data_IF_778043606673
#
_entry.id   IF_778043606673
#
_cell.length_a   1.000
_cell.length_b   1.000
_cell.length_c   1.000
_cell.angle_alpha   90.00
_cell.angle_beta   90.00
_cell.angle_gamma   90.00
#
_symmetry.space_group_name_H-M   'P 1'
#
loop_
_entity.id
_entity.type
_entity.pdbx_description
1 polymer ?
#
# COMPACT_ATOMS: atom_id res chain seq x y z
N UNK A 1 6.92 -22.92 -1.89
CA UNK A 1 5.77 -22.03 -2.47
C UNK A 1 5.65 -20.41 -3.12
N UNK A 2 7.04 -20.04 -3.26
CA UNK A 2 7.34 -18.82 -4.27
C UNK A 2 6.61 -18.77 -5.36
N UNK A 3 6.82 -19.73 -6.27
CA UNK A 3 5.87 -19.40 -7.74
C UNK A 3 4.21 -19.15 -7.64
N UNK A 4 3.61 -20.00 -6.55
CA UNK A 4 2.29 -19.79 -6.26
C UNK A 4 1.70 -18.27 -5.86
N UNK A 5 2.49 -17.71 -4.79
CA UNK A 5 2.44 -16.71 -4.41
C UNK A 5 2.19 -15.51 -6.10
N UNK A 6 3.03 -15.89 -6.90
CA UNK A 6 2.68 -14.83 -7.85
C UNK A 6 1.65 -15.22 -8.95
N UNK A 7 1.34 -16.60 -9.07
CA UNK A 7 0.42 -16.99 -9.82
C UNK A 7 -1.12 -17.66 -9.15
N UNK A 8 -1.19 -17.99 -8.36
CA UNK A 8 -2.11 -18.93 -7.26
C UNK A 8 -1.93 -18.45 -5.58
N UNK A 9 -2.05 -17.41 -5.56
CA UNK A 9 -1.78 -17.17 -3.75
C UNK A 9 -3.00 -17.47 -2.94
N UNK A 10 -3.94 -17.78 -3.31
CA UNK A 10 -5.14 -17.87 -2.92
C UNK A 10 -6.17 -19.28 -3.19
N UNK A 11 -5.19 -20.22 -3.79
CA UNK A 11 -5.35 -21.25 -4.51
C UNK A 11 -6.93 -21.33 -5.14
N UNK A 12 -7.41 -20.28 -5.37
CA UNK A 12 -8.45 -20.24 -6.23
C UNK A 12 -7.99 -19.27 -7.47
N UNK A 13 -6.65 -19.29 -8.00
CA UNK A 13 -6.32 -18.65 -9.62
C UNK A 13 -5.90 -17.38 -9.70
N UNK A 14 -6.20 -16.54 -8.40
CA UNK A 14 -5.32 -15.12 -8.25
C UNK A 14 -4.06 -14.90 -8.38
N UNK A 15 -3.64 -13.70 -9.37
CA UNK A 15 -2.37 -13.59 -9.63
C UNK A 15 -1.74 -12.56 -9.20
N UNK A 16 -0.41 -12.48 -9.18
CA UNK A 16 0.33 -11.22 -8.67
C UNK A 16 -0.24 -10.08 -9.95
N UNK A 17 -0.25 -8.88 -9.75
CA UNK A 17 -0.22 -7.76 -11.21
C UNK A 17 0.99 -8.11 -12.07
N UNK A 18 0.41 -7.33 -13.31
CA UNK A 18 1.09 -7.95 -14.72
C UNK A 18 2.00 -5.85 -15.12
N UNK A 19 1.07 -5.03 -14.41
CA UNK A 19 1.88 -3.88 -14.80
C UNK A 19 2.81 -3.37 -13.48
N UNK A 20 4.11 -3.66 -13.69
CA UNK A 20 5.14 -3.07 -12.34
C UNK A 20 4.89 -1.58 -11.77
N UNK A 21 5.00 -1.37 -10.95
CA UNK A 21 4.82 -0.05 -9.99
C UNK A 21 5.73 0.34 -9.50
N UNK A 22 6.57 1.18 -9.17
CA UNK A 22 7.63 1.91 -8.53
C UNK A 22 7.11 1.36 -7.06
N UNK A 23 8.50 0.50 -6.59
CA UNK A 23 8.64 -0.25 -5.46
C UNK A 23 10.02 -0.04 -4.74
N UNK A 24 10.17 0.85 -3.72
CA UNK A 24 11.67 0.99 -3.19
C UNK A 24 11.72 0.12 -2.13
N UNK A 25 13.23 -0.18 -1.82
CA UNK A 25 13.41 -0.99 -0.08
C UNK A 25 14.94 0.34 0.28
N UNK A 26 15.06 0.66 1.49
CA UNK A 26 16.13 0.90 2.05
C UNK A 26 17.37 0.33 1.89
N UNK A 27 17.04 -0.92 2.11
CA UNK A 27 18.39 -2.45 1.91
C UNK A 27 17.38 -3.89 0.96
N UNK A 28 17.75 -3.31 -0.26
CA UNK A 28 16.73 -4.20 -1.25
C UNK A 28 17.43 -5.73 -1.08
N UNK A 29 19.06 -5.57 -0.82
CA UNK A 29 19.79 -7.04 0.13
C UNK A 29 19.06 -7.50 0.91
N UNK A 30 18.60 -7.00 2.21
CA UNK A 30 17.76 -7.33 3.20
C UNK A 30 16.29 -8.03 3.08
N UNK A 31 15.96 -6.75 2.42
CA UNK A 31 14.33 -6.79 2.32
C UNK A 31 13.50 -6.09 1.07
N UNK A 32 13.67 -7.02 0.00
CA UNK A 32 13.13 -6.76 -1.19
C UNK A 32 11.53 -6.32 -1.13
N UNK A 33 11.13 -5.67 -1.69
CA UNK A 33 9.93 -5.10 -2.31
C UNK A 33 9.87 -5.46 -4.26
N UNK A 34 8.60 -5.64 -4.50
CA UNK A 34 7.90 -5.49 -5.59
C UNK A 34 6.92 -4.97 -5.68
N UNK A 35 5.79 -4.57 -7.10
CA UNK A 35 4.89 -3.82 -6.58
C UNK A 35 4.21 -3.93 -7.95
N UNK A 36 2.76 -4.32 -8.25
CA UNK A 36 2.40 -4.45 -9.84
C UNK A 36 0.84 -3.88 -9.58
N UNK A 37 0.52 -3.84 -10.49
CA UNK A 37 -0.84 -3.41 -10.64
C UNK A 37 -1.18 -4.29 -11.39
N UNK A 38 -2.95 -4.94 -11.15
CA UNK A 38 -3.71 -6.41 -11.84
C UNK A 38 -4.74 -5.19 -12.83
N UNK A 39 -4.46 -5.71 -14.35
CA UNK A 39 -5.70 -4.68 -14.99
C UNK A 39 -6.49 -5.37 -14.96
N UNK A 40 -7.30 -6.17 -14.40
CA UNK A 40 -8.32 -6.88 -14.82
C UNK A 40 -9.60 -6.44 -13.77
N UNK A 41 -8.72 -5.78 -12.36
CA UNK A 41 -9.48 -5.54 -11.38
C UNK A 41 -8.58 -4.12 -11.07
N UNK A 42 -7.78 -4.00 -10.95
CA UNK A 42 -7.02 -2.63 -10.64
C UNK A 42 -6.95 -2.63 -9.42
N UNK A 43 -6.56 -3.92 -8.65
CA UNK A 43 -6.07 -4.54 -7.23
C UNK A 43 -3.90 -4.24 -7.35
N UNK A 44 -3.86 -3.50 -6.29
CA UNK A 44 -2.22 -3.40 -6.55
C UNK A 44 -1.62 -4.24 -5.27
N UNK A 45 -1.02 -5.34 -6.09
CA UNK A 45 -0.30 -6.57 -5.34
C UNK A 45 1.05 -5.59 -5.14
N UNK A 46 1.58 -6.02 -3.53
CA UNK A 46 3.01 -5.85 -3.33
C UNK A 46 3.18 -7.22 -2.55
N UNK A 47 4.92 -6.92 -3.13
CA UNK A 47 5.65 -8.24 -3.05
C UNK A 47 6.93 -8.09 -2.13
N UNK A 48 7.09 -8.46 -0.66
CA UNK A 48 7.68 -7.71 0.31
C UNK A 48 8.78 -9.61 0.52
N UNK A 49 9.85 -9.33 0.33
CA UNK A 49 10.68 -10.50 0.65
C UNK A 49 12.16 -10.33 1.62
N UNK A 50 11.15 -10.57 2.97
CA UNK A 50 13.03 -10.80 4.11
C UNK A 50 13.61 -11.82 3.59
N UNK A 51 14.76 -11.55 2.95
CA UNK A 51 15.86 -12.62 3.02
C UNK A 51 16.73 -12.73 4.00
N UNK A 52 16.86 -12.39 5.35
CA UNK A 52 17.39 -12.60 6.23
C UNK A 52 17.18 -14.00 7.08
N UNK A 53 17.52 -14.46 8.50
CA UNK A 53 16.93 -14.92 9.35
C UNK A 53 16.29 -14.11 10.10
N UNK A 54 16.50 -13.09 10.39
CA UNK A 54 15.93 -12.07 11.22
C UNK A 54 14.46 -11.38 11.03
N UNK A 55 14.14 -11.19 11.79
CA UNK A 55 12.37 -10.19 11.40
C UNK A 55 13.09 -8.87 11.89
N UNK A 56 11.99 -8.34 10.74
CA UNK A 56 12.04 -6.96 10.30
C UNK A 56 10.66 -6.42 11.14
N UNK A 57 10.59 -5.16 11.60
CA UNK A 57 9.26 -4.17 11.59
C UNK A 57 9.25 -2.96 11.02
N UNK A 58 9.55 -2.92 9.83
CA UNK A 58 9.36 -1.50 9.10
C UNK A 58 8.15 -0.66 9.08
N UNK A 59 8.21 0.88 8.40
CA UNK A 59 7.08 1.14 7.88
C UNK A 59 7.15 1.09 6.44
N UNK A 60 5.65 0.25 5.82
CA UNK A 60 5.09 0.44 4.42
C UNK A 60 4.62 1.46 4.30
N UNK A 61 4.99 2.15 3.40
CA UNK A 61 4.02 3.31 2.78
C UNK A 61 3.56 3.44 1.55
N UNK A 62 2.46 3.29 0.93
CA UNK A 62 1.73 2.98 -0.73
C UNK A 62 1.23 4.67 -0.37
N UNK A 63 1.54 4.94 -1.80
CA UNK A 63 1.36 6.95 -1.93
C UNK A 63 0.70 6.41 -3.52
N UNK A 64 -0.03 7.21 -3.94
CA UNK A 64 -1.24 7.55 -5.20
C UNK A 64 -2.09 6.45 -4.83
N UNK A 65 -2.84 5.47 -4.18
CA UNK A 65 -3.60 4.30 -4.36
C UNK A 65 -4.24 4.63 -2.47
N UNK A 66 -5.48 4.93 -2.96
CA UNK A 66 -6.22 4.87 -2.26
C UNK A 66 -6.24 6.00 -1.11
N UNK A 67 -7.15 5.88 -0.26
CA UNK A 67 -6.80 6.87 0.92
C UNK A 67 -6.66 6.17 2.33
N UNK A 68 -7.20 4.71 2.10
CA UNK A 68 -7.20 3.75 3.78
C UNK A 68 -7.99 2.63 2.67
N UNK A 69 -7.10 1.21 2.67
CA UNK A 69 -7.92 0.46 2.25
C UNK A 69 -7.90 -0.88 3.53
N UNK A 70 -8.77 -1.60 3.76
CA UNK A 70 -8.66 -3.49 4.26
C UNK A 70 -8.04 -3.88 2.99
N UNK A 71 -6.32 -4.31 3.91
CA UNK A 71 -5.61 -5.33 3.05
C UNK A 71 -5.84 -6.52 3.08
N UNK A 72 -6.26 -7.63 2.47
CA UNK A 72 -5.51 -9.55 2.23
C UNK A 72 -4.17 -9.29 2.38
N UNK A 73 -3.41 -9.66 3.16
CA UNK A 73 -2.31 -10.32 3.10
C UNK A 73 -1.98 -11.86 3.17
N UNK A 74 -1.34 -12.51 2.21
CA UNK A 74 -0.72 -13.65 2.31
C UNK A 74 0.46 -13.88 2.36
N UNK A 75 1.24 -15.04 3.46
CA UNK A 75 2.18 -15.23 3.94
C UNK A 75 2.94 -16.89 3.59
N UNK A 76 4.18 -16.89 2.73
CA UNK A 76 5.32 -17.80 3.05
C UNK A 76 6.25 -18.04 3.94
N UNK A 77 6.65 -18.62 5.02
CA UNK A 77 7.78 -18.39 5.82
C UNK A 77 8.30 -19.65 6.27
N UNK A 78 8.86 -19.89 7.11
CA UNK A 78 9.70 -20.76 7.56
C UNK A 78 8.42 -21.28 8.77
N UNK A 79 7.92 -20.48 9.02
CA UNK A 79 6.58 -21.37 10.14
C UNK A 79 5.45 -22.75 9.47
N UNK A 80 5.31 -22.41 8.28
CA UNK A 80 4.82 -23.07 7.58
C UNK A 80 5.13 -23.18 6.62
N UNK A 81 6.03 -24.36 5.90
CA UNK A 81 6.23 -24.67 4.94
C UNK A 81 5.68 -24.96 3.88
N UNK A 82 4.83 -25.78 4.39
CA UNK A 82 3.65 -26.77 3.26
C UNK A 82 2.47 -25.43 2.99
N UNK A 83 2.03 -24.17 2.96
CA UNK A 83 1.32 -23.60 2.67
C UNK A 83 1.68 -22.03 2.96
N UNK A 84 0.96 -22.05 1.96
CA UNK A 84 0.40 -19.79 2.15
C UNK A 84 -0.88 -19.87 3.20
N UNK A 85 0.01 -18.82 4.01
CA UNK A 85 -1.21 -18.58 5.31
C UNK A 85 -1.78 -17.03 4.42
N UNK A 86 -2.95 -16.98 5.25
CA UNK A 86 -3.71 -15.81 4.67
C UNK A 86 -3.85 -15.14 6.47
N UNK A 87 -3.33 -13.90 6.33
CA UNK A 87 -3.31 -13.52 7.34
C UNK A 87 -4.45 -12.90 8.26
N UNK A 88 -4.35 -12.41 9.32
CA UNK A 88 -5.50 -10.94 9.45
C UNK A 88 -5.48 -9.72 8.61
N UNK A 89 -6.67 -9.57 8.42
CA UNK A 89 -6.32 -8.56 7.34
C UNK A 89 -5.85 -6.91 8.26
N UNK A 90 -5.71 -6.43 7.09
CA UNK A 90 -4.47 -5.34 7.79
C UNK A 90 -4.37 -4.18 7.40
N UNK A 91 -5.21 -3.13 7.92
CA UNK A 91 -5.47 -1.67 7.69
C UNK A 91 -4.15 -0.83 6.95
N UNK A 92 -3.79 -0.71 5.54
CA UNK A 92 -3.32 0.47 5.33
C UNK A 92 -3.45 1.86 4.93
N UNK A 93 -2.76 2.88 5.13
CA UNK A 93 -3.27 4.26 4.66
C UNK A 93 -1.91 4.81 4.08
N UNK A 94 -2.24 5.90 3.34
CA UNK A 94 -1.31 6.85 2.82
C UNK A 94 -0.03 7.23 4.07
N UNK A 95 -0.51 7.14 5.20
CA UNK A 95 0.52 7.40 6.54
C UNK A 95 1.33 5.57 6.32
N UNK A 96 2.74 5.81 6.49
CA UNK A 96 3.13 4.62 6.77
C UNK A 96 3.20 3.81 8.04
N UNK A 97 3.09 2.46 7.65
CA UNK A 97 2.08 1.49 8.76
C UNK A 97 3.27 0.44 8.87
N UNK A 98 3.00 0.50 10.26
CA UNK A 98 4.44 -0.44 10.76
C UNK A 98 3.60 -2.05 10.36
N UNK A 99 5.04 -2.83 9.78
CA UNK A 99 4.24 -4.32 9.00
C UNK A 99 5.29 -5.29 9.58
N UNK A 100 5.43 -6.42 9.85
CA UNK A 100 6.48 -7.04 10.60
C UNK A 100 6.16 -8.09 9.63
N UNK A 101 7.99 -8.20 8.69
CA UNK A 101 8.12 -9.46 8.04
C UNK A 101 9.01 -10.44 8.99
N UNK A 102 8.63 -11.48 9.15
CA UNK A 102 9.25 -12.57 10.02
C UNK A 102 10.98 -13.16 9.01
N UNK A 103 11.85 -13.82 9.90
CA UNK A 103 13.04 -13.98 8.75
C UNK A 103 12.30 -15.18 8.21
N UNK A 104 13.13 -14.92 6.76
CA UNK A 104 13.32 -15.98 5.94
C UNK A 104 11.59 -16.19 5.08
N UNK A 105 10.89 -15.13 4.67
CA UNK A 105 9.24 -14.54 4.76
C UNK A 105 9.60 -14.12 3.31
N UNK A 106 8.01 -14.59 2.52
CA UNK A 106 7.33 -13.92 1.59
C UNK A 106 6.05 -13.44 1.98
N UNK A 107 5.80 -12.32 1.99
CA UNK A 107 4.45 -11.72 2.00
C UNK A 107 3.90 -10.68 0.90
N UNK A 108 2.88 -10.93 0.69
CA UNK A 108 1.97 -10.61 -0.23
C UNK A 108 0.78 -9.43 0.11
N UNK A 109 1.02 -8.53 0.08
CA UNK A 109 -0.35 -7.84 0.09
C UNK A 109 -0.95 -7.19 -1.27
N UNK A 110 -2.72 -7.33 -1.28
CA UNK A 110 -3.35 -7.35 -1.87
C UNK A 110 -4.29 -6.40 -1.35
N UNK A 111 -4.53 -4.85 -2.00
CA UNK A 111 -4.71 -3.55 -2.11
C UNK A 111 -5.74 -3.60 -3.00
N UNK A 112 -7.19 -3.59 -2.49
CA UNK A 112 -8.09 -3.32 -3.11
C UNK A 112 -8.09 -1.97 -3.45
N UNK A 113 -8.61 -1.39 -5.01
CA UNK A 113 -9.30 0.00 -5.26
C UNK A 113 -9.77 0.49 -4.31
N UNK A 114 -9.78 1.38 -3.18
CA UNK A 114 -11.11 2.06 -3.02
C UNK A 114 -12.31 2.59 -3.71
N UNK A 115 -13.55 2.22 -4.03
CA UNK A 115 -14.22 2.38 -4.92
C UNK A 115 -14.42 4.16 -5.19
N UNK A 116 -13.97 4.39 -5.80
CA UNK A 116 -14.26 5.65 -6.87
C UNK A 116 -15.42 6.07 -6.67
N UNK A 117 -15.58 7.55 -6.24
CA UNK A 117 -16.59 7.73 -6.05
C UNK A 117 -16.30 8.64 -7.97
N UNK A 118 -16.75 7.94 -8.77
CA UNK A 118 -16.44 8.69 -9.85
C UNK A 118 -17.67 9.84 -10.32
N UNK A 119 -17.52 10.49 -9.74
CA UNK A 119 -18.87 11.44 -10.71
C UNK A 119 -19.08 11.47 -11.73
N UNK A 120 -20.29 10.70 -12.30
CA UNK A 120 -21.07 10.52 -12.97
C UNK A 120 -21.05 11.74 -14.13
N UNK A 121 -20.43 12.13 -14.81
CA UNK A 121 -20.37 13.42 -15.79
C UNK A 121 -21.97 13.96 -15.23
N UNK A 122 -22.58 15.13 -14.77
CA UNK A 122 -23.53 15.57 -14.43
C UNK A 122 -23.48 16.08 -16.38
N UNK A 123 -24.89 15.49 -17.13
CA UNK A 123 -25.21 16.07 -18.18
C UNK A 123 -25.33 17.77 -17.68
N UNK A 124 -24.56 18.26 -18.87
CA UNK A 124 -24.25 19.91 -19.00
C UNK A 124 -26.11 20.35 -18.82
N UNK A 125 -26.41 21.00 -18.14
CA UNK A 125 -27.33 21.96 -18.03
C UNK A 125 -26.60 23.56 -18.77
N UNK A 126 -27.28 23.57 -19.89
CA UNK A 126 -27.10 25.01 -20.47
C UNK A 126 -26.82 26.03 -19.11
N UNK A 127 -25.44 27.15 -20.09
CA UNK A 127 -25.46 28.77 -19.10
C UNK A 127 -26.74 29.18 -19.43
N UNK A 128 -27.15 30.25 -18.28
CA UNK A 128 -27.55 31.32 -18.89
C UNK A 128 -26.94 32.96 -17.48
N UNK A 129 -26.69 34.14 -17.74
CA UNK A 129 -25.60 34.14 -17.60
C UNK A 129 -25.82 35.43 -16.22
N UNK A 130 -25.06 35.68 -15.41
CA UNK A 130 -24.23 36.83 -14.58
C UNK A 130 -24.76 38.07 -14.00
N UNK A 131 -24.53 38.23 -12.78
CA UNK A 131 -23.97 39.31 -12.32
C UNK A 131 -23.21 39.38 -10.98
N UNK A 132 -22.12 40.40 -10.91
CA UNK A 132 -21.08 40.77 -10.44
C UNK A 132 -20.91 41.40 -8.98
N UNK A 133 -19.93 41.99 -8.78
CA UNK A 133 -18.69 41.45 -8.19
C UNK A 133 -18.62 41.20 -6.62
N UNK A 134 -17.22 41.12 -5.70
CA UNK A 134 -16.30 41.28 -4.64
C UNK A 134 -16.45 42.22 -3.70
N UNK A 135 -15.78 42.17 -2.64
CA UNK A 135 -14.78 42.08 -2.38
C UNK A 135 -14.10 41.59 -0.84
N UNK A 136 -12.80 40.90 -1.26
CA UNK A 136 -11.79 40.12 0.00
C UNK A 136 -11.29 41.25 1.22
N UNK A 137 -10.54 41.15 2.30
CA UNK A 137 -9.79 39.91 2.71
C UNK A 137 -9.62 40.06 4.18
N UNK A 138 -9.31 38.71 5.24
CA UNK A 138 -8.61 39.25 6.36
C UNK A 138 -8.14 37.90 6.72
N UNK A 139 -6.52 37.13 6.90
CA UNK A 139 -5.68 36.14 7.66
C UNK A 139 -6.33 36.18 9.21
N UNK A 140 -6.17 34.99 9.90
CA UNK A 140 -5.79 34.73 11.08
C UNK A 140 -5.36 33.33 11.64
N UNK A 141 -4.14 33.17 12.17
CA UNK A 141 -2.75 31.95 12.16
C UNK A 141 -3.78 31.15 13.74
N UNK A 142 -3.47 29.79 13.40
CA UNK A 142 -2.60 28.37 14.43
C UNK A 142 -2.86 27.35 14.22
N UNK A 143 -1.45 26.97 13.89
CA UNK A 143 -0.96 25.41 14.20
C UNK A 143 -0.26 24.39 15.07
N UNK A 144 -0.73 23.71 15.91
CA UNK A 144 0.34 23.23 16.95
C UNK A 144 1.12 22.25 16.46
N UNK A 145 2.05 22.18 16.31
CA UNK A 145 2.96 21.46 15.65
C UNK A 145 3.95 20.42 17.90
N UNK A 146 3.57 19.06 16.98
CA UNK A 146 3.77 17.97 18.03
C UNK A 146 5.83 17.48 17.60
N UNK A 147 6.38 17.75 18.55
CA UNK A 147 7.58 17.04 18.14
C UNK A 147 7.83 15.58 18.71
N UNK A 148 7.99 14.44 18.16
CA UNK A 148 7.70 13.35 18.76
C UNK A 148 9.29 12.54 18.61
N UNK A 149 10.62 12.42 19.55
CA UNK A 149 11.26 11.96 19.34
C UNK A 149 11.45 10.37 19.46
N UNK A 150 12.00 9.81 18.15
CA UNK A 150 11.98 8.28 18.37
C UNK A 150 13.05 7.95 18.30
N UNK A 151 13.61 7.05 19.27
CA UNK A 151 15.21 6.45 18.98
C UNK A 151 14.93 5.62 18.19
N UNK A 152 16.22 5.28 17.48
CA UNK A 152 16.84 4.77 15.98
C UNK A 152 16.77 3.48 16.40
N UNK A 153 15.53 2.44 16.13
CA UNK A 153 15.51 1.44 15.61
C UNK A 153 15.92 1.38 14.14
N UNK A 154 16.94 0.44 13.33
CA UNK A 154 17.10 0.41 12.20
C UNK A 154 15.60 0.15 11.48
N UNK A 155 14.89 1.40 10.80
CA UNK A 155 13.98 1.48 10.57
C UNK A 155 14.47 1.24 8.83
N UNK A 156 13.88 -0.04 8.27
CA UNK A 156 14.04 0.13 6.85
C UNK A 156 12.88 0.37 5.53
N UNK A 157 12.01 1.52 5.47
CA UNK A 157 11.08 1.83 5.23
C UNK A 157 10.81 1.51 3.46
N UNK A 158 9.84 1.03 3.31
CA UNK A 158 9.45 0.83 2.18
C UNK A 158 8.33 1.51 1.38
N UNK A 159 8.49 2.47 0.41
CA UNK A 159 7.65 2.91 -0.65
C UNK A 159 7.25 2.78 -1.72
N UNK A 160 5.93 2.58 -1.74
CA UNK A 160 5.37 2.16 -3.19
C UNK A 160 4.52 3.54 -4.12
N UNK A 161 4.64 3.70 -4.63
CA UNK A 161 4.37 4.93 -5.96
C UNK A 161 3.75 4.73 -6.65
#
# INVERSE_FOLDING_TARGET
FAFRLYRNYDGQGSTFGDVSVKATSDDQDQLSVYAAERTDDNVLTVMVINKTPNTFVTTLAIRNFGESATVNAFRYSGDDLQAIEQLAPVTVTQTPTNALFPGQSITLFVIQPEPSNRLTPIPTSTPNPTSTPNPTPTLTDAVPTLTQTLTQSVYLPIVVE
#
